data_IF_014236723934
#
_entry.id   IF_014236723934
#
_cell.length_a   1.000
_cell.length_b   1.000
_cell.length_c   1.000
_cell.angle_alpha   90.00
_cell.angle_beta   90.00
_cell.angle_gamma   90.00
#
_symmetry.space_group_name_H-M   'P 1'
#
loop_
_entity.id
_entity.type
_entity.pdbx_description
1 polymer ?
#
# COMPACT_ATOMS: atom_id res chain seq x y z
N UNK A 1 10.48 -3.30 16.91
CA UNK A 1 9.54 -2.92 16.17
C UNK A 1 8.42 -3.95 16.01
N UNK A 2 8.03 -4.87 17.28
CA UNK A 2 7.26 -5.81 16.93
C UNK A 2 5.84 -5.33 17.49
N UNK A 3 5.97 -4.53 18.19
CA UNK A 3 4.32 -3.55 18.88
C UNK A 3 4.35 -2.24 18.76
N UNK A 4 5.11 -2.34 17.16
CA UNK A 4 4.65 -0.73 16.68
C UNK A 4 3.36 -0.55 15.68
N UNK A 5 2.58 0.17 15.80
CA UNK A 5 1.33 0.56 14.60
C UNK A 5 1.51 1.51 13.89
N UNK A 6 1.59 1.10 12.74
CA UNK A 6 2.05 2.25 11.82
C UNK A 6 0.89 2.23 10.78
N UNK A 7 0.87 3.57 10.50
CA UNK A 7 -0.03 4.30 9.54
C UNK A 7 0.09 4.87 8.42
N UNK A 8 0.14 4.17 7.15
CA UNK A 8 0.55 5.03 5.68
C UNK A 8 -0.16 5.50 5.04
N UNK A 9 0.19 6.63 4.79
CA UNK A 9 -0.84 7.51 3.40
C UNK A 9 -0.50 7.48 2.81
N UNK A 10 -1.18 6.92 1.75
CA UNK A 10 -1.03 7.44 -0.19
C UNK A 10 -0.18 5.69 -0.59
N UNK A 11 -0.93 5.18 -1.51
CA UNK A 11 -0.71 3.80 -1.95
C UNK A 11 -0.76 3.50 -3.16
N UNK A 12 0.44 4.73 -4.03
CA UNK A 12 0.91 4.55 -5.45
C UNK A 12 1.91 3.73 -5.23
N UNK A 13 2.56 2.72 -6.53
CA UNK A 13 3.63 2.11 -6.66
C UNK A 13 4.73 2.23 -5.77
N UNK A 14 5.22 3.64 -5.01
CA UNK A 14 6.26 4.30 -4.51
C UNK A 14 5.84 3.68 -2.54
N UNK A 15 4.35 3.97 -2.66
CA UNK A 15 3.46 3.63 -1.37
C UNK A 15 3.55 1.56 -0.89
N UNK A 16 3.37 1.34 -2.07
CA UNK A 16 3.44 -0.18 -2.18
C UNK A 16 4.68 -0.52 -1.80
N UNK A 17 6.11 -0.48 -2.31
CA UNK A 17 7.27 -0.76 -1.87
C UNK A 17 7.52 -0.28 -0.51
N UNK A 18 7.41 1.29 -0.12
CA UNK A 18 7.39 1.19 1.24
C UNK A 18 6.61 0.20 2.25
N UNK A 19 5.19 0.15 1.76
CA UNK A 19 4.37 -0.84 2.41
C UNK A 19 5.07 -2.35 2.74
N UNK A 20 5.36 -2.92 1.86
CA UNK A 20 6.65 -4.12 1.84
C UNK A 20 7.41 -4.26 2.62
N UNK A 21 8.18 -3.19 2.40
CA UNK A 21 9.45 -3.14 3.18
C UNK A 21 9.34 -3.04 4.98
N UNK A 22 7.88 -2.19 5.15
CA UNK A 22 7.53 -1.99 6.37
C UNK A 22 6.87 -3.17 7.16
N UNK A 23 6.03 -3.94 6.33
CA UNK A 23 5.30 -5.25 6.86
C UNK A 23 6.70 -6.48 6.87
N UNK A 24 7.97 -6.43 5.73
CA UNK A 24 9.08 -7.31 6.07
C UNK A 24 10.05 -7.44 7.26
N UNK A 25 9.58 -5.85 7.21
CA UNK A 25 10.66 -5.61 8.78
C UNK A 25 10.00 -5.84 10.04
N UNK A 26 8.68 -6.62 9.90
CA UNK A 26 7.93 -6.93 11.69
C UNK A 26 7.63 -6.04 12.47
N UNK A 27 6.44 -5.27 11.63
CA UNK A 27 5.73 -4.36 12.81
C UNK A 27 4.62 -5.26 13.50
N UNK A 28 3.89 -4.72 14.27
CA UNK A 28 2.27 -5.34 15.12
C UNK A 28 1.59 -4.95 14.06
N UNK A 29 1.51 -4.09 13.29
CA UNK A 29 0.17 -3.59 12.45
C UNK A 29 0.33 -2.54 11.42
N UNK A 30 0.03 -2.89 10.52
CA UNK A 30 0.52 -1.80 9.31
C UNK A 30 -1.55 -1.42 8.90
N UNK A 31 -1.85 -0.11 8.97
CA UNK A 31 -3.13 0.63 8.43
C UNK A 31 -2.26 0.98 7.17
N UNK A 32 -3.28 0.96 6.01
CA UNK A 32 -3.13 1.81 4.89
C UNK A 32 -4.04 2.53 4.60
N UNK A 33 -4.03 4.29 4.13
CA UNK A 33 -5.30 5.01 4.01
C UNK A 33 -4.86 5.55 2.52
N UNK A 34 -5.83 5.73 1.74
CA UNK A 34 -5.71 6.32 0.65
C UNK A 34 -7.13 6.81 0.07
N UNK A 35 -6.81 7.54 -0.53
CA UNK A 35 -8.07 8.51 -0.67
C UNK A 35 -8.63 8.43 -2.02
N UNK A 36 -7.68 8.09 -2.86
CA UNK A 36 -7.61 7.72 -4.80
C UNK A 36 -8.17 6.46 -4.84
N UNK A 37 -8.61 6.01 -5.49
CA UNK A 37 -8.97 5.06 -6.98
C UNK A 37 -7.96 4.52 -7.45
N UNK A 38 -8.04 3.16 -7.77
CA UNK A 38 -6.92 2.41 -8.39
C UNK A 38 -6.83 3.10 -9.47
N UNK A 39 -5.80 4.27 -10.33
CA UNK A 39 -5.73 4.00 -11.75
C UNK A 39 -4.64 2.97 -12.62
N UNK A 40 -4.93 3.60 -14.04
CA UNK A 40 -4.29 2.49 -14.97
C UNK A 40 -2.71 2.35 -14.40
N UNK A 41 -2.15 3.84 -14.00
CA UNK A 41 -0.37 3.73 -13.84
C UNK A 41 0.07 3.36 -13.03
N UNK A 42 -1.02 2.97 -11.55
CA UNK A 42 -1.01 1.82 -10.62
C UNK A 42 -0.54 0.71 -11.12
N UNK A 43 -0.81 0.47 -11.86
CA UNK A 43 -0.70 -1.36 -12.72
C UNK A 43 0.06 -1.31 -12.53
N UNK A 44 1.63 -0.26 -12.90
CA UNK A 44 2.88 -0.48 -13.27
C UNK A 44 3.49 -0.81 -11.89
N UNK A 45 3.18 -0.50 -10.96
CA UNK A 45 4.14 -1.03 -9.41
C UNK A 45 3.54 -0.87 -8.42
N UNK A 46 2.42 -0.55 -7.95
CA UNK A 46 1.52 -0.77 -7.13
C UNK A 46 0.81 -2.44 -7.23
N UNK A 47 1.91 -3.30 -6.30
CA UNK A 47 1.16 -4.64 -6.42
C UNK A 47 0.09 -4.92 -5.74
N UNK A 48 0.10 -4.08 -4.56
CA UNK A 48 -1.20 -4.43 -3.81
C UNK A 48 -2.59 -4.28 -4.35
N UNK A 49 -2.49 -3.75 -5.15
CA UNK A 49 -3.86 -3.44 -6.32
C UNK A 49 -3.84 -4.67 -7.35
N UNK A 50 -4.89 -5.07 -8.10
CA UNK A 50 -4.82 -6.33 -9.02
C UNK A 50 -5.89 -4.95 -10.22
N UNK A 51 -5.28 -5.40 -11.48
CA UNK A 51 -5.86 -4.48 -12.84
C UNK A 51 -6.87 -4.25 -12.78
N UNK A 52 -7.68 -5.43 -12.13
CA UNK A 52 -9.06 -5.99 -12.15
C UNK A 52 -10.21 -4.47 -11.05
N UNK A 53 -9.37 -3.98 -10.46
CA UNK A 53 -10.01 -3.07 -9.34
C UNK A 53 -9.42 -1.72 -9.55
N UNK A 54 -9.05 -1.50 -10.90
CA UNK A 54 -9.46 -0.13 -11.42
C UNK A 54 -10.57 0.87 -11.17
N UNK A 55 -10.16 2.09 -10.70
CA UNK A 55 -11.94 2.56 -10.08
C UNK A 55 -12.05 1.95 -9.01
N UNK A 56 -11.37 1.71 -8.00
CA UNK A 56 -11.99 1.01 -6.54
C UNK A 56 -11.21 1.72 -5.81
N UNK A 57 -11.59 1.65 -4.87
CA UNK A 57 -10.27 2.11 -3.56
C UNK A 57 -10.52 0.67 -2.48
#
# INVERSE_FOLDING_TARGET
>A
LRQAKVLLIGLNGFGAEVAKNIILAGVKSVKLLDHKNVSIEDTCAQFLADKKDIGKN
#
